data_IF_582063954200
#
_entry.id   IF_582063954200
#
_cell.length_a   1.000
_cell.length_b   1.000
_cell.length_c   1.000
_cell.angle_alpha   90.00
_cell.angle_beta   90.00
_cell.angle_gamma   90.00
#
_symmetry.space_group_name_H-M   'P 1'
#
loop_
_entity.id
_entity.type
_entity.pdbx_description
1 polymer ?
#
# COMPACT_ATOMS: atom_id res chain seq x y z
N UNK A 1 -63.24 -43.54 -18.30
CA UNK A 1 -63.89 -44.95 -18.91
C UNK A 1 -62.42 -45.86 -18.99
N UNK A 2 -62.81 -47.12 -18.03
CA UNK A 2 -62.26 -48.44 -18.03
C UNK A 2 -60.70 -48.14 -17.17
N UNK A 3 -60.57 -48.33 -16.42
CA UNK A 3 -60.97 -49.68 -15.44
C UNK A 3 -59.44 -50.85 -15.60
N UNK A 4 -58.89 -50.97 -15.20
CA UNK A 4 -58.68 -52.63 -14.72
C UNK A 4 -57.61 -52.63 -14.07
N UNK A 5 -57.96 -53.08 -12.58
CA UNK A 5 -57.41 -53.98 -11.47
C UNK A 5 -56.50 -55.40 -11.66
N UNK A 6 -55.28 -54.88 -10.69
CA UNK A 6 -54.92 -56.27 -9.83
C UNK A 6 -53.74 -55.73 -9.19
N UNK A 7 -53.76 -55.84 -7.63
CA UNK A 7 -53.28 -56.98 -6.96
C UNK A 7 -52.48 -57.91 -6.64
N UNK A 8 -51.90 -57.96 -6.45
CA UNK A 8 -50.76 -59.07 -5.56
C UNK A 8 -50.28 -58.72 -3.95
N UNK A 9 -50.56 -59.39 -3.13
CA UNK A 9 -49.90 -59.71 -1.72
C UNK A 9 -48.32 -59.89 -1.73
N UNK A 10 -47.40 -59.66 -1.44
CA UNK A 10 -46.22 -60.54 -1.25
C UNK A 10 -46.12 -60.33 0.49
N UNK A 11 -46.33 -61.37 1.71
CA UNK A 11 -45.81 -60.63 3.11
C UNK A 11 -44.50 -61.10 2.99
N UNK A 12 -44.11 -60.20 4.26
CA UNK A 12 -42.48 -60.84 5.21
C UNK A 12 -41.51 -60.96 4.89
N UNK A 13 -40.12 -59.90 5.51
CA UNK A 13 -39.70 -60.56 6.50
C UNK A 13 -38.85 -59.26 7.03
N UNK A 14 -38.77 -58.66 8.44
CA UNK A 14 -38.30 -57.76 8.89
C UNK A 14 -36.66 -57.75 8.68
N UNK A 15 -35.86 -56.88 8.29
CA UNK A 15 -34.30 -56.69 9.00
C UNK A 15 -34.15 -55.66 9.75
N UNK A 16 -33.70 -55.65 10.77
CA UNK A 16 -33.40 -54.87 12.06
C UNK A 16 -31.98 -54.10 11.15
N UNK A 17 -32.56 -52.64 10.67
CA UNK A 17 -31.34 -51.82 10.63
C UNK A 17 -30.56 -51.47 11.92
N UNK A 18 -28.98 -51.79 11.63
CA UNK A 18 -28.39 -51.19 12.51
C UNK A 18 -27.86 -50.05 11.96
N UNK A 19 -28.00 -48.81 12.80
CA UNK A 19 -28.18 -47.42 12.36
C UNK A 19 -26.52 -47.01 13.01
N UNK A 20 -25.09 -47.97 12.31
CA UNK A 20 -24.13 -47.07 12.26
C UNK A 20 -23.72 -45.90 12.23
N UNK A 21 -24.00 -44.99 12.94
CA UNK A 21 -23.72 -43.76 13.18
C UNK A 21 -22.04 -43.96 12.55
N UNK A 22 -21.76 -43.56 11.26
CA UNK A 22 -20.85 -42.76 10.70
C UNK A 22 -20.49 -41.52 10.59
N UNK A 23 -19.76 -41.02 11.84
CA UNK A 23 -19.47 -39.75 12.03
C UNK A 23 -18.36 -39.49 11.02
N UNK A 24 -19.45 -38.89 9.92
CA UNK A 24 -17.93 -38.51 8.99
C UNK A 24 -18.00 -37.66 9.31
N UNK A 25 -16.19 -37.51 9.60
CA UNK A 25 -16.05 -35.62 10.08
C UNK A 25 -15.89 -34.85 8.74
N UNK A 26 -17.12 -34.03 8.92
CA UNK A 26 -17.09 -33.15 7.88
C UNK A 26 -15.46 -32.15 8.23
N UNK A 27 -14.62 -32.44 7.40
CA UNK A 27 -13.39 -31.80 7.21
C UNK A 27 -14.27 -30.85 6.73
N UNK A 28 -14.55 -29.40 7.01
CA UNK A 28 -14.83 -28.06 6.07
C UNK A 28 -13.46 -27.91 5.05
N UNK A 29 -13.93 -28.35 4.08
CA UNK A 29 -12.49 -28.05 2.90
C UNK A 29 -12.42 -26.42 2.92
N UNK A 30 -11.66 -26.42 3.71
CA UNK A 30 -10.88 -24.78 3.62
C UNK A 30 -10.60 -24.55 2.38
N UNK A 31 -11.43 -23.90 1.62
CA UNK A 31 -11.10 -23.43 -0.07
C UNK A 31 -10.08 -22.67 0.17
N UNK A 32 -8.96 -24.12 -0.76
CA UNK A 32 -7.24 -23.42 -0.88
C UNK A 32 -7.13 -22.00 -1.12
N UNK A 33 -5.99 -21.10 -0.38
CA UNK A 33 -5.45 -19.66 -1.30
C UNK A 33 -4.74 -19.85 -2.35
N UNK A 34 -4.77 -19.28 -3.44
CA UNK A 34 -4.04 -19.18 -4.84
C UNK A 34 -2.90 -18.15 -4.80
N UNK A 35 -1.69 -18.55 -4.80
CA UNK A 35 -0.45 -17.83 -5.11
C UNK A 35 -0.31 -17.31 -6.68
N UNK A 36 0.11 -16.67 -6.92
CA UNK A 36 0.39 -15.92 -8.48
C UNK A 36 1.72 -15.89 -8.22
N UNK A 37 2.64 -16.16 -8.80
CA UNK A 37 4.00 -16.25 -8.73
C UNK A 37 4.41 -15.49 -10.01
N UNK A 38 5.70 -15.21 -10.24
CA UNK A 38 6.36 -14.52 -11.32
C UNK A 38 7.55 -15.74 -11.77
N UNK A 39 7.39 -15.81 -12.78
CA UNK A 39 8.05 -17.64 -13.63
C UNK A 39 9.23 -16.92 -13.89
N UNK A 40 10.30 -17.74 -14.08
CA UNK A 40 11.84 -17.19 -14.81
C UNK A 40 11.73 -16.47 -15.86
N UNK A 41 12.37 -15.47 -16.19
CA UNK A 41 12.41 -13.92 -16.89
C UNK A 41 12.01 -14.48 -18.07
N UNK A 42 10.94 -14.23 -18.92
CA UNK A 42 10.54 -14.51 -20.21
C UNK A 42 9.45 -15.79 -20.22
N UNK A 43 9.00 -16.24 -19.09
CA UNK A 43 7.93 -17.29 -18.44
C UNK A 43 6.77 -16.63 -18.30
N UNK A 44 5.67 -17.25 -18.59
CA UNK A 44 4.27 -16.96 -18.37
C UNK A 44 3.79 -16.90 -16.52
N UNK A 45 3.27 -16.35 -16.10
CA UNK A 45 2.69 -16.34 -14.43
C UNK A 45 2.32 -17.87 -14.43
N UNK A 46 2.77 -18.16 -13.17
CA UNK A 46 2.13 -19.57 -12.37
C UNK A 46 1.16 -19.76 -11.62
N UNK A 47 0.41 -19.88 -11.39
CA UNK A 47 -0.58 -19.88 -10.33
C UNK A 47 -0.72 -21.30 -9.77
N UNK A 48 -0.61 -21.34 -8.36
CA UNK A 48 -0.26 -22.10 -7.32
C UNK A 48 -1.60 -22.33 -6.08
N UNK A 49 -2.29 -23.31 -6.24
CA UNK A 49 -3.05 -23.49 -5.16
C UNK A 49 -2.65 -24.25 -4.16
N UNK A 50 -3.01 -23.94 -2.58
CA UNK A 50 -3.10 -24.97 -1.65
C UNK A 50 -3.56 -23.59 -0.03
N UNK A 51 -2.63 -24.28 1.23
CA UNK A 51 -2.93 -23.19 2.30
C UNK A 51 -1.59 -22.56 2.55
N UNK A 52 -1.64 -20.82 2.45
CA UNK A 52 -1.07 -20.29 3.12
C UNK A 52 -0.53 -20.67 4.50
N UNK A 53 0.52 -21.10 5.16
CA UNK A 53 0.71 -21.32 6.30
C UNK A 53 1.27 -20.03 6.70
N UNK A 54 2.30 -19.25 6.32
CA UNK A 54 2.90 -17.95 6.09
C UNK A 54 3.21 -17.09 5.35
N UNK A 55 3.32 -15.86 5.58
CA UNK A 55 4.05 -14.81 4.25
C UNK A 55 4.73 -13.96 5.61
N UNK A 56 5.83 -14.23 5.04
CA UNK A 56 6.99 -12.94 5.88
C UNK A 56 7.49 -11.69 4.27
N UNK A 57 8.73 -11.20 5.16
CA UNK A 57 9.76 -10.28 3.99
C UNK A 57 10.57 -11.58 3.46
N UNK A 58 10.44 -12.72 4.21
CA UNK A 58 11.77 -13.61 3.87
C UNK A 58 11.14 -14.90 3.05
N UNK A 59 10.10 -15.10 3.51
CA UNK A 59 9.33 -16.35 2.83
C UNK A 59 7.96 -16.55 2.62
N UNK A 60 7.18 -17.05 1.16
CA UNK A 60 5.91 -17.32 1.74
C UNK A 60 6.23 -19.41 2.04
N UNK A 61 5.55 -19.65 2.75
CA UNK A 61 5.25 -20.75 3.09
C UNK A 61 3.72 -21.72 2.65
N UNK A 62 3.81 -22.65 1.63
CA UNK A 62 2.59 -23.04 1.05
C UNK A 62 2.49 -24.21 1.38
N UNK A 63 1.71 -25.12 1.62
CA UNK A 63 1.08 -26.22 2.27
C UNK A 63 0.05 -26.46 1.10
N UNK A 64 0.80 -27.72 0.46
CA UNK A 64 -0.89 -28.33 -0.38
C UNK A 64 -1.27 -30.19 0.28
N UNK A 65 -2.40 -29.85 -0.38
CA UNK A 65 -3.01 -30.92 0.41
C UNK A 65 -2.71 -32.13 0.25
N UNK A 66 -1.76 -32.56 -0.07
CA UNK A 66 -1.02 -34.64 0.15
C UNK A 66 0.27 -33.54 1.15
N UNK A 67 -0.19 -32.75 1.92
CA UNK A 67 1.12 -32.46 3.26
C UNK A 67 2.30 -31.91 2.60
N UNK A 68 2.66 -31.59 0.95
CA UNK A 68 4.02 -31.45 0.91
C UNK A 68 4.03 -30.03 1.28
N UNK A 69 5.09 -29.42 1.29
CA UNK A 69 5.27 -27.55 1.39
C UNK A 69 6.34 -27.16 0.72
N UNK A 70 5.89 -25.70 0.20
CA UNK A 70 6.62 -25.40 -1.20
C UNK A 70 6.94 -23.77 -0.21
N UNK A 71 8.32 -23.59 0.04
CA UNK A 71 8.80 -22.09 0.10
C UNK A 71 8.93 -21.35 -1.21
N UNK A 72 8.54 -20.43 -0.97
CA UNK A 72 8.79 -19.25 -2.30
C UNK A 72 8.79 -18.26 -1.76
N UNK A 73 9.59 -17.72 -2.93
CA UNK A 73 10.91 -16.19 -2.29
C UNK A 73 9.70 -15.13 -2.38
N UNK A 74 9.75 -14.22 -1.57
CA UNK A 74 8.31 -13.00 -1.55
C UNK A 74 8.84 -12.31 -2.75
N UNK A 75 10.20 -12.03 -3.00
CA UNK A 75 10.16 -11.19 -4.84
C UNK A 75 9.44 -11.85 -5.84
N UNK A 76 9.09 -13.03 -5.83
CA UNK A 76 8.42 -13.78 -6.94
C UNK A 76 6.60 -13.95 -6.25
N UNK A 77 6.63 -13.51 -5.60
CA UNK A 77 5.07 -13.49 -5.09
C UNK A 77 4.01 -12.11 -5.87
N UNK A 78 3.31 -12.47 -6.73
CA UNK A 78 2.65 -11.07 -7.39
C UNK A 78 1.57 -10.53 -6.65
N UNK A 79 0.84 -11.61 -6.44
CA UNK A 79 -0.18 -11.35 -5.24
C UNK A 79 -0.79 -12.88 -4.93
N UNK A 80 -1.35 -12.92 -3.72
CA UNK A 80 -2.59 -13.95 -2.81
C UNK A 80 -3.76 -13.67 -2.36
N UNK A 81 -4.34 -14.88 -3.41
CA UNK A 81 -5.41 -14.49 -3.28
C UNK A 81 -5.98 -15.65 -2.40
N UNK A 82 -6.20 -14.82 -0.77
CA UNK A 82 -6.43 -16.15 0.11
C UNK A 82 -7.96 -16.04 0.14
N UNK A 83 -8.46 -17.37 0.97
CA UNK A 83 -9.55 -17.44 1.14
C UNK A 83 -10.13 -16.60 2.58
N UNK A 84 -11.10 -15.64 1.99
CA UNK A 84 -11.24 -14.28 2.73
C UNK A 84 -12.56 -14.67 3.73
N UNK A 85 -12.57 -14.78 4.85
CA UNK A 85 -13.76 -13.98 5.10
C UNK A 85 -14.95 -13.23 4.36
N UNK A 86 -16.26 -13.09 4.39
CA UNK A 86 -17.42 -12.18 3.65
C UNK A 86 -16.87 -10.62 4.38
N UNK A 87 -16.22 -10.63 5.19
CA UNK A 87 -16.06 -9.49 6.34
C UNK A 87 -14.93 -8.90 5.73
N UNK A 88 -13.93 -9.30 5.36
CA UNK A 88 -12.29 -9.20 4.42
C UNK A 88 -12.67 -8.77 2.80
N UNK A 89 -13.61 -9.26 2.21
CA UNK A 89 -13.83 -9.07 1.09
C UNK A 89 -14.71 -7.97 1.18
N UNK A 90 -15.78 -7.38 1.89
CA UNK A 90 -16.41 -6.54 1.75
C UNK A 90 -15.37 -5.15 2.91
N UNK A 91 -14.10 -4.95 3.18
CA UNK A 91 -13.61 -4.64 3.49
C UNK A 91 -12.37 -3.73 2.43
N UNK A 92 -12.05 -5.13 1.71
CA UNK A 92 -11.53 -4.57 0.40
C UNK A 92 -12.26 -3.88 -0.77
N UNK A 93 -13.49 -4.43 -1.12
CA UNK A 93 -14.76 -3.61 -1.64
C UNK A 93 -14.23 -1.91 -1.73
N UNK A 94 -15.18 -1.90 -0.13
CA UNK A 94 -15.19 -0.40 0.20
C UNK A 94 -13.86 0.42 0.52
N UNK A 95 -12.73 0.00 0.41
CA UNK A 95 -11.44 0.17 0.30
C UNK A 95 -11.17 0.79 -1.41
N UNK A 96 -11.23 -0.01 -2.36
CA UNK A 96 -11.91 -0.31 -3.56
C UNK A 96 -12.36 1.29 -4.19
N UNK A 97 -13.10 1.24 -3.62
CA UNK A 97 -14.40 2.51 -3.95
C UNK A 97 -14.05 3.46 -3.02
N UNK A 98 -12.76 3.81 -2.60
CA UNK A 98 -12.58 4.64 -1.52
C UNK A 98 -13.12 5.27 -0.32
N UNK A 99 -14.13 4.52 0.14
CA UNK A 99 -14.66 4.60 1.18
C UNK A 99 -13.84 4.12 2.75
N UNK A 100 -13.02 4.84 2.88
CA UNK A 100 -11.77 4.77 3.66
C UNK A 100 -12.63 4.27 5.16
N UNK A 101 -13.62 5.17 5.67
CA UNK A 101 -14.10 5.30 6.70
C UNK A 101 -15.30 3.49 6.88
N UNK A 102 -15.90 3.07 5.58
CA UNK A 102 -16.41 1.58 5.72
C UNK A 102 -15.33 1.07 5.73
N UNK A 103 -14.29 1.10 5.06
CA UNK A 103 -13.47 0.17 4.97
C UNK A 103 -12.24 -0.15 6.32
N UNK A 104 -12.20 0.80 6.99
CA UNK A 104 -11.77 1.14 8.83
C UNK A 104 -12.60 0.51 9.41
N UNK A 105 -13.76 0.32 9.52
CA UNK A 105 -14.65 -0.06 10.49
C UNK A 105 -14.77 -1.69 10.16
N UNK A 106 -14.51 -2.18 9.02
CA UNK A 106 -14.69 -3.60 8.42
C UNK A 106 -13.30 -4.31 8.69
N UNK A 107 -12.12 -3.64 8.77
CA UNK A 107 -10.74 -4.01 8.64
C UNK A 107 -10.90 -4.78 10.36
N UNK A 108 -11.35 -3.34 11.04
CA UNK A 108 -10.46 -3.97 12.41
C UNK A 108 -11.46 -4.95 12.59
N UNK A 109 -12.58 -5.45 12.43
CA UNK A 109 -13.56 -6.40 12.39
C UNK A 109 -12.75 -7.78 11.91
N UNK A 110 -12.41 -7.43 11.05
CA UNK A 110 -11.67 -8.97 10.09
C UNK A 110 -10.35 -8.89 10.74
N UNK A 111 -9.56 -7.99 11.50
CA UNK A 111 -8.71 -8.29 12.38
C UNK A 111 -8.72 -8.81 13.54
N UNK A 112 -9.83 -8.75 14.22
CA UNK A 112 -10.26 -9.07 15.53
C UNK A 112 -10.67 -10.95 14.97
N UNK A 113 -10.97 -11.28 14.06
CA UNK A 113 -12.05 -12.32 14.09
C UNK A 113 -11.12 -13.44 12.83
N UNK A 114 -9.72 -12.79 12.68
CA UNK A 114 -9.09 -13.87 11.51
C UNK A 114 -7.82 -14.38 12.44
N UNK A 115 -7.37 -15.47 12.03
CA UNK A 115 -6.32 -16.63 13.17
C UNK A 115 -5.08 -16.60 12.45
N UNK A 116 -5.22 -16.47 11.08
CA UNK A 116 -4.01 -16.86 10.53
C UNK A 116 -3.20 -15.44 10.55
N UNK A 117 -2.00 -15.67 10.81
CA UNK A 117 -1.05 -14.26 11.44
C UNK A 117 -0.86 -13.48 9.90
N UNK A 118 -0.17 -14.32 8.94
CA UNK A 118 -0.26 -13.91 7.61
C UNK A 118 -0.89 -12.45 7.38
N UNK A 119 -2.51 -13.22 7.23
CA UNK A 119 -3.93 -12.28 6.96
C UNK A 119 -3.70 -11.29 7.57
N UNK A 120 -3.72 -11.02 9.04
CA UNK A 120 -3.38 -10.25 9.81
C UNK A 120 -2.42 -9.31 9.83
N UNK A 121 -1.06 -9.62 9.42
CA UNK A 121 -0.04 -8.55 8.64
C UNK A 121 -0.71 -7.74 7.62
N UNK A 122 -1.54 -8.50 6.62
CA UNK A 122 -2.04 -7.75 5.56
C UNK A 122 -3.17 -6.96 5.79
N UNK A 123 -3.82 -7.23 6.52
CA UNK A 123 -5.37 -6.47 7.37
C UNK A 123 -4.72 -4.96 8.29
N UNK A 124 -3.58 -5.27 8.98
CA UNK A 124 -2.67 -4.42 9.49
C UNK A 124 -2.14 -3.18 8.53
N UNK A 125 -1.57 -3.54 7.18
CA UNK A 125 -1.23 -3.00 6.37
C UNK A 125 -2.38 -2.23 5.86
N UNK A 126 -3.59 -2.54 5.37
CA UNK A 126 -4.56 -2.12 4.87
C UNK A 126 -5.49 -1.05 6.03
N UNK A 127 -5.35 -1.27 7.01
CA UNK A 127 -5.69 -0.35 8.13
C UNK A 127 -4.95 0.79 8.38
N UNK A 128 -3.53 0.72 8.06
CA UNK A 128 -2.62 1.70 7.96
C UNK A 128 -2.68 2.70 6.94
N UNK A 129 -3.05 2.25 5.78
CA UNK A 129 -3.65 3.25 4.36
C UNK A 129 -4.55 3.73 4.54
N UNK A 130 -5.74 2.90 5.18
CA UNK A 130 -7.16 3.86 5.52
C UNK A 130 -7.33 4.52 6.35
N UNK A 131 -6.35 4.67 7.49
CA UNK A 131 -5.63 5.89 8.35
C UNK A 131 -5.16 6.77 7.34
N UNK A 132 -4.01 6.78 7.16
CA UNK A 132 -3.53 7.52 6.14
C UNK A 132 -4.30 8.06 5.60
N UNK A 133 -5.09 7.70 4.03
CA UNK A 133 -6.13 8.25 3.82
C UNK A 133 -7.06 8.99 4.51
N UNK A 134 -7.42 9.18 5.45
CA UNK A 134 -8.18 9.93 6.44
C UNK A 134 -7.50 10.82 7.29
N UNK A 135 -6.14 11.14 7.18
CA UNK A 135 -5.76 11.98 7.88
C UNK A 135 -4.88 11.77 9.66
N UNK A 136 -5.56 9.84 9.72
CA UNK A 136 -5.65 10.10 11.13
C UNK A 136 -3.86 9.56 11.32
N UNK A 137 -3.29 10.21 11.15
CA UNK A 137 -1.65 10.02 11.43
C UNK A 137 -0.93 8.71 12.40
N UNK A 138 -1.49 9.04 13.40
CA UNK A 138 -1.54 8.66 14.79
C UNK A 138 -2.09 6.95 14.61
N UNK A 139 -3.40 6.92 14.40
CA UNK A 139 -3.60 5.53 14.43
C UNK A 139 -3.04 4.93 13.05
N UNK A 140 -2.65 5.26 11.71
CA UNK A 140 -1.52 4.65 10.89
C UNK A 140 -0.40 4.08 11.41
N UNK A 141 0.27 5.10 12.66
CA UNK A 141 1.40 4.39 12.43
C UNK A 141 1.03 3.24 14.34
N UNK A 142 0.03 3.13 14.77
CA UNK A 142 -0.58 2.16 15.84
C UNK A 142 -0.55 0.94 14.97
N UNK A 143 -1.43 0.90 13.48
CA UNK A 143 -1.51 -0.18 12.63
C UNK A 143 -0.38 -0.27 12.17
N UNK A 144 1.07 0.24 12.15
CA UNK A 144 1.84 -0.35 10.93
C UNK A 144 3.28 -0.81 12.41
N UNK A 145 2.77 0.13 13.30
CA UNK A 145 4.29 -0.61 14.10
C UNK A 145 4.06 -1.72 14.58
N UNK A 146 2.88 -2.64 15.37
CA UNK A 146 2.60 -4.41 15.32
C UNK A 146 3.21 -4.87 14.13
N UNK A 147 3.01 -4.56 13.03
CA UNK A 147 3.41 -5.06 11.40
C UNK A 147 4.96 -5.45 11.39
N UNK A 148 5.23 -4.29 11.21
CA UNK A 148 6.90 -3.85 11.63
C UNK A 148 7.60 -4.89 12.36
N UNK A 149 6.82 -4.69 13.41
CA UNK A 149 7.72 -5.60 14.77
C UNK A 149 7.53 -6.67 14.68
N UNK A 150 6.09 -7.22 14.14
CA UNK A 150 6.28 -8.75 13.74
C UNK A 150 7.35 -9.39 12.99
N UNK A 151 7.25 -8.26 11.41
CA UNK A 151 7.84 -8.96 10.71
C UNK A 151 8.80 -7.79 10.23
N UNK A 152 9.74 -7.44 10.35
CA UNK A 152 10.33 -6.20 10.08
C UNK A 152 10.94 -6.35 8.76
N UNK A 153 11.23 -7.29 7.83
CA UNK A 153 11.26 -7.53 6.31
C UNK A 153 9.83 -7.18 5.76
N UNK A 154 8.81 -7.17 6.23
CA UNK A 154 7.61 -7.29 5.69
C UNK A 154 7.32 -6.99 4.18
N UNK A 155 6.93 -7.38 3.25
CA UNK A 155 6.80 -7.23 1.72
C UNK A 155 5.41 -6.06 1.97
N UNK A 156 4.74 -5.56 2.93
CA UNK A 156 4.05 -4.22 3.02
C UNK A 156 4.35 -3.37 3.72
N UNK A 157 6.13 -3.01 3.26
CA UNK A 157 6.90 -1.62 3.88
C UNK A 157 6.09 -0.35 3.41
N UNK A 158 6.06 -0.53 2.01
CA UNK A 158 4.83 0.29 1.46
C UNK A 158 4.02 1.28 1.77
N UNK A 159 3.44 0.47 2.93
CA UNK A 159 1.91 1.18 3.99
C UNK A 159 2.69 2.29 5.12
N UNK A 160 4.25 2.26 5.05
CA UNK A 160 4.97 2.83 6.13
C UNK A 160 4.71 4.34 6.22
N UNK A 161 3.77 4.85 7.31
CA UNK A 161 3.48 6.15 7.24
C UNK A 161 4.48 7.49 7.50
N UNK A 162 5.46 7.82 6.22
CA UNK A 162 5.56 8.46 5.88
C UNK A 162 5.15 10.05 5.09
N UNK A 163 5.68 11.13 5.06
CA UNK A 163 5.05 12.14 4.63
C UNK A 163 6.14 12.59 3.18
N UNK A 164 5.85 12.78 2.25
CA UNK A 164 7.37 13.27 1.32
C UNK A 164 7.07 14.79 0.88
N UNK A 165 5.65 15.25 1.63
CA UNK A 165 5.20 16.78 0.71
C UNK A 165 5.96 17.83 2.33
N UNK A 166 5.95 18.59 1.78
CA UNK A 166 6.41 19.73 3.06
C UNK A 166 5.14 20.49 3.69
N UNK A 167 4.51 19.85 4.42
CA UNK A 167 3.35 20.38 5.50
C UNK A 167 3.59 20.47 6.92
N UNK A 168 3.13 21.72 7.57
CA UNK A 168 3.62 21.87 8.89
C UNK A 168 2.17 21.04 9.29
N UNK A 169 2.94 19.62 10.21
CA UNK A 169 1.91 18.81 11.24
C UNK A 169 1.00 19.64 12.08
N UNK A 170 0.05 18.73 12.02
CA UNK A 170 -0.73 19.62 13.88
C UNK A 170 -0.28 19.41 14.68
N UNK A 171 -0.19 19.99 15.67
CA UNK A 171 0.51 20.25 17.42
C UNK A 171 0.63 18.55 18.01
N UNK A 172 -0.33 18.00 17.56
CA UNK A 172 -0.62 16.63 17.91
C UNK A 172 0.28 15.48 17.11
N UNK A 173 0.28 15.89 15.75
CA UNK A 173 0.89 14.86 14.93
C UNK A 173 2.38 14.96 15.29
N UNK A 174 2.45 16.55 15.39
CA UNK A 174 4.36 16.72 15.74
C UNK A 174 4.59 16.22 16.86
N UNK A 175 3.57 16.48 18.11
CA UNK A 175 3.88 15.54 19.63
C UNK A 175 4.48 14.24 19.55
N UNK A 176 3.71 13.35 18.47
CA UNK A 176 3.62 12.07 18.94
C UNK A 176 5.07 11.68 17.42
N UNK A 177 5.28 12.25 16.75
CA UNK A 177 6.28 11.93 15.70
C UNK A 177 7.42 12.61 16.72
N UNK A 178 7.70 13.50 17.38
CA UNK A 178 8.64 13.91 18.80
C UNK A 178 9.24 12.52 19.41
N UNK A 179 7.72 12.08 19.67
CA UNK A 179 7.68 10.49 20.47
C UNK A 179 8.24 9.48 19.80
N UNK A 180 7.96 9.44 18.69
CA UNK A 180 8.47 8.16 17.78
C UNK A 180 10.31 8.98 17.07
N UNK A 181 10.29 9.71 17.20
CA UNK A 181 11.94 10.13 16.57
C UNK A 181 13.29 9.61 18.16
N UNK A 182 12.09 9.66 19.00
CA UNK A 182 13.11 9.13 20.10
C UNK A 182 13.17 7.42 20.77
N UNK A 183 12.60 6.88 19.44
CA UNK A 183 12.11 5.53 20.23
C UNK A 183 13.71 4.65 19.44
N UNK A 184 14.18 4.46 20.09
CA UNK A 184 15.49 3.61 19.98
C UNK A 184 15.17 2.11 19.63
N UNK A 185 14.10 1.96 20.05
CA UNK A 185 13.91 0.02 19.91
C UNK A 185 13.26 -0.13 18.28
N UNK A 186 12.99 0.90 18.15
CA UNK A 186 12.11 0.79 16.33
C UNK A 186 13.10 1.53 15.39
N UNK A 187 13.84 1.17 14.46
CA UNK A 187 14.33 1.94 12.99
C UNK A 187 13.10 3.05 12.14
N UNK A 188 11.98 1.79 11.93
CA UNK A 188 10.63 2.55 11.39
C UNK A 188 10.12 3.60 11.72
N UNK A 189 10.09 3.79 13.62
CA UNK A 189 9.13 4.63 14.19
C UNK A 189 10.20 5.78 14.04
N UNK A 190 11.66 5.62 14.20
CA UNK A 190 12.18 6.89 14.21
C UNK A 190 12.30 7.68 12.74
N UNK A 191 11.91 6.77 12.15
CA UNK A 191 12.12 7.45 10.36
C UNK A 191 11.23 7.73 10.31
N UNK A 192 9.51 7.33 10.60
CA UNK A 192 8.46 8.10 10.57
C UNK A 192 8.67 9.11 11.48
N UNK A 193 8.78 9.49 12.37
CA UNK A 193 9.38 10.36 13.33
C UNK A 193 9.72 11.44 12.66
N UNK A 194 10.19 10.67 12.31
CA UNK A 194 11.89 12.19 11.61
C UNK A 194 11.26 12.68 10.23
N UNK A 195 10.42 11.64 9.27
CA UNK A 195 9.63 12.44 8.33
C UNK A 195 8.50 13.67 8.21
N UNK A 196 7.87 13.34 9.33
CA UNK A 196 6.80 14.27 9.87
C UNK A 196 7.71 15.42 10.92
N UNK A 197 8.88 15.31 11.75
CA UNK A 197 9.17 16.62 12.16
C UNK A 197 10.19 17.69 11.24
N UNK A 198 10.53 17.35 10.21
CA UNK A 198 11.25 17.78 9.33
C UNK A 198 10.83 19.51 8.59
N UNK A 199 9.59 19.30 8.50
CA UNK A 199 8.94 20.98 8.49
C UNK A 199 8.61 21.56 9.77
N UNK A 200 9.29 21.23 10.84
CA UNK A 200 8.86 21.98 12.57
C UNK A 200 10.02 22.09 12.91
N UNK A 201 9.94 22.83 14.31
CA UNK A 201 11.21 23.28 14.95
C UNK A 201 12.10 22.60 15.21
N UNK A 202 11.68 21.19 15.00
CA UNK A 202 12.92 20.14 15.40
C UNK A 202 13.57 19.47 14.36
N UNK A 203 13.52 20.51 12.93
CA UNK A 203 13.97 19.87 11.62
C UNK A 203 15.11 19.54 11.37
N UNK A 204 16.31 20.26 12.39
CA UNK A 204 18.10 20.13 13.32
C UNK A 204 18.02 18.12 13.30
N UNK A 205 16.91 18.13 14.53
CA UNK A 205 16.67 16.69 14.96
C UNK A 205 16.72 15.59 14.16
N UNK A 206 15.45 16.10 13.35
CA UNK A 206 15.34 14.93 12.24
C UNK A 206 16.05 14.63 11.21
N UNK A 207 16.63 15.56 10.72
CA UNK A 207 18.10 15.77 9.90
C UNK A 207 19.27 14.87 10.51
N UNK A 208 19.10 15.25 11.85
CA UNK A 208 20.34 14.61 12.54
C UNK A 208 20.25 12.79 12.57
N UNK A 209 18.88 12.30 12.88
CA UNK A 209 18.39 11.19 13.03
C UNK A 209 18.47 10.35 11.74
N UNK A 210 17.97 11.17 10.64
CA UNK A 210 17.55 10.35 9.26
C UNK A 210 19.56 10.05 8.97
N UNK A 211 20.60 10.98 9.21
CA UNK A 211 22.01 10.77 8.67
C UNK A 211 22.28 9.33 9.61
N UNK A 212 21.94 9.17 11.06
CA UNK A 212 22.47 7.82 11.79
C UNK A 212 21.87 6.38 11.05
N UNK A 213 20.74 6.48 9.72
CA UNK A 213 20.49 4.96 9.38
C UNK A 213 21.36 4.49 8.17
N UNK A 214 22.47 5.61 8.12
CA UNK A 214 23.64 4.58 7.14
C UNK A 214 24.10 3.58 7.90
N UNK A 215 23.80 2.80 9.20
CA UNK A 215 24.49 1.48 9.84
C UNK A 215 23.39 0.64 10.01
N UNK A 216 21.98 0.90 9.35
CA UNK A 216 21.02 0.42 9.59
C UNK A 216 20.82 -1.06 8.86
N UNK A 217 20.26 -2.35 9.55
CA UNK A 217 20.12 -3.63 8.66
C UNK A 217 19.23 -3.90 7.81
N UNK A 218 18.30 -2.76 7.97
CA UNK A 218 17.27 -3.05 7.51
C UNK A 218 17.14 -2.07 5.87
N UNK A 219 17.65 -1.98 4.72
CA UNK A 219 18.09 -1.54 3.95
C UNK A 219 16.69 -0.63 3.20
N UNK A 220 15.93 -0.91 3.32
CA UNK A 220 14.79 -0.61 3.00
C UNK A 220 14.49 1.18 3.47
N UNK A 221 14.80 0.93 4.94
CA UNK A 221 15.00 2.13 5.65
C UNK A 221 16.03 2.90 5.20
N UNK A 222 17.41 2.56 5.22
CA UNK A 222 18.12 3.33 5.01
C UNK A 222 18.17 4.03 3.50
N UNK A 223 17.40 2.93 2.69
CA UNK A 223 16.96 3.86 1.45
C UNK A 223 15.93 5.09 1.37
N UNK A 224 15.07 5.25 2.36
CA UNK A 224 13.83 5.69 2.52
C UNK A 224 14.45 7.06 3.40
N UNK A 225 15.45 6.76 4.31
CA UNK A 225 16.11 7.89 5.24
C UNK A 225 16.94 8.48 4.25
N UNK A 226 17.32 8.14 3.08
CA UNK A 226 18.32 9.34 2.07
C UNK A 226 17.31 9.77 1.07
N UNK A 227 15.75 9.35 1.48
CA UNK A 227 15.29 9.56 0.26
C UNK A 227 14.30 11.24 0.89
N UNK A 228 14.19 10.85 2.36
CA UNK A 228 13.78 11.80 3.21
C UNK A 228 15.20 12.79 3.67
N UNK A 229 15.99 12.72 3.23
CA UNK A 229 17.30 13.96 3.74
C UNK A 229 16.99 14.70 1.97
N UNK A 230 16.95 14.05 0.93
CA UNK A 230 16.83 14.62 -0.36
C UNK A 230 15.85 15.76 -0.47
N UNK A 231 14.62 15.29 0.65
CA UNK A 231 13.47 16.42 0.19
C UNK A 231 14.48 17.93 1.27
N UNK A 232 15.05 17.81 1.97
CA UNK A 232 15.69 18.86 3.13
C UNK A 232 16.96 19.48 1.70
N UNK A 233 17.33 18.81 1.03
CA UNK A 233 18.21 19.58 0.26
C UNK A 233 17.92 19.49 -1.53
N UNK A 234 16.62 19.41 -1.95
CA UNK A 234 16.32 19.66 -3.14
C UNK A 234 15.72 21.36 -3.71
N UNK A 235 15.77 21.92 -2.75
CA UNK A 235 16.26 23.75 -3.09
C UNK A 235 17.62 24.30 -3.29
N UNK A 236 18.72 23.58 -2.77
CA UNK A 236 20.09 23.87 -2.56
C UNK A 236 21.11 22.75 -3.50
N UNK A 237 20.34 21.54 -3.75
CA UNK A 237 21.30 20.24 -4.38
C UNK A 237 22.15 21.15 -6.18
N UNK A 238 22.51 20.84 -6.16
CA UNK A 238 23.21 20.14 -7.66
C UNK A 238 22.53 19.55 -8.37
N UNK A 239 22.68 19.96 -9.97
CA UNK A 239 21.88 18.84 -11.01
C UNK A 239 22.85 17.62 -11.19
N UNK A 240 24.15 17.42 -10.51
CA UNK A 240 24.90 15.99 -10.43
C UNK A 240 23.81 15.52 -9.06
N UNK A 241 23.97 15.92 -8.34
CA UNK A 241 23.48 15.69 -6.68
C UNK A 241 21.96 14.72 -7.46
N UNK A 242 21.25 15.41 -7.61
CA UNK A 242 19.74 14.77 -8.57
C UNK A 242 19.55 13.46 -9.47
N UNK A 243 20.87 13.90 -10.13
CA UNK A 243 21.57 12.85 -11.40
C UNK A 243 21.68 11.33 -10.17
N UNK A 244 22.57 11.56 -9.48
CA UNK A 244 22.89 10.34 -8.35
C UNK A 244 21.59 9.87 -7.56
N UNK A 245 20.64 10.75 -7.12
CA UNK A 245 19.58 9.80 -6.81
C UNK A 245 18.37 9.50 -7.79
N UNK A 246 18.71 10.26 -8.78
CA UNK A 246 17.75 9.30 -9.49
C UNK A 246 18.59 7.86 -10.05
N UNK A 247 19.26 7.59 -10.03
CA UNK A 247 20.76 6.22 -9.97
C UNK A 247 20.57 5.25 -9.07
N UNK A 248 19.96 6.44 -7.83
CA UNK A 248 19.83 5.60 -6.43
C UNK A 248 18.90 5.02 -6.25
N UNK A 249 17.44 5.51 -6.51
CA UNK A 249 16.49 5.17 -7.17
C UNK A 249 15.82 3.72 -7.29
N UNK A 250 16.91 3.43 -9.14
CA UNK A 250 16.71 2.34 -9.51
C UNK A 250 17.30 0.83 -8.73
N UNK A 251 18.05 1.18 -7.20
CA UNK A 251 18.75 0.40 -6.40
C UNK A 251 17.74 0.10 -5.19
N UNK A 252 17.14 0.56 -5.72
CA UNK A 252 15.73 0.55 -4.15
C UNK A 252 15.08 -0.35 -4.99
N UNK A 253 14.28 -1.57 -3.47
CA UNK A 253 12.54 -2.18 -3.95
C UNK A 253 11.87 -1.26 -4.94
N UNK A 254 11.10 -1.63 -5.67
CA UNK A 254 10.15 -1.27 -6.17
C UNK A 254 8.93 -0.60 -5.22
N UNK A 255 8.71 -1.43 -4.69
CA UNK A 255 7.51 -1.15 -3.33
C UNK A 255 7.83 0.37 -3.25
N UNK A 256 8.81 1.07 -2.68
CA UNK A 256 9.39 2.09 -2.02
C UNK A 256 10.04 2.98 -2.70
N UNK A 257 9.71 3.31 -3.96
CA UNK A 257 10.35 4.34 -4.75
C UNK A 257 8.84 5.69 -5.03
N UNK A 258 7.95 5.03 -4.71
CA UNK A 258 6.58 6.08 -4.90
C UNK A 258 7.24 8.07 -4.30
N UNK A 259 7.04 7.84 -3.70
CA UNK A 259 8.28 9.05 -2.17
C UNK A 259 9.59 9.76 -3.24
N UNK A 260 10.32 8.81 -3.29
CA UNK A 260 11.74 9.05 -3.83
C UNK A 260 11.75 10.01 -5.25
N UNK A 261 9.97 9.29 -5.84
CA UNK A 261 10.41 10.03 -7.49
C UNK A 261 9.96 11.12 -7.05
N UNK A 262 8.76 11.48 -6.48
CA UNK A 262 8.27 12.58 -5.74
C UNK A 262 9.20 14.04 -5.45
N UNK A 263 9.98 13.23 -5.20
CA UNK A 263 11.37 14.14 -4.28
C UNK A 263 12.39 14.34 -5.41
N UNK A 264 12.80 14.04 -6.09
CA UNK A 264 13.37 13.80 -7.66
C UNK A 264 12.87 14.92 -8.38
N UNK A 265 11.04 14.52 -8.48
CA UNK A 265 10.73 15.29 -9.51
C UNK A 265 10.35 17.08 -8.75
N UNK A 266 10.29 16.82 -7.78
CA UNK A 266 10.58 18.04 -6.86
C UNK A 266 11.93 19.23 -7.15
N UNK A 267 13.23 18.60 -6.92
CA UNK A 267 14.41 19.23 -7.26
C UNK A 267 14.56 19.47 -9.20
N UNK A 268 13.75 18.29 -9.96
CA UNK A 268 14.28 18.78 -11.06
C UNK A 268 13.74 19.60 -11.75
N UNK A 269 12.09 20.08 -10.78
CA UNK A 269 11.71 21.25 -10.98
C UNK A 269 12.35 22.83 -10.59
N UNK A 270 13.00 22.42 -9.86
CA UNK A 270 14.14 23.45 -9.25
C UNK A 270 14.99 23.97 -9.97
N UNK A 271 15.47 23.02 -10.98
CA UNK A 271 16.45 22.91 -12.22
C UNK A 271 16.00 23.56 -13.34
N UNK A 272 14.63 24.04 -13.57
CA UNK A 272 13.82 23.95 -14.77
C UNK A 272 13.55 22.81 -15.70
N UNK A 273 14.38 21.69 -15.39
CA UNK A 273 14.14 20.41 -16.43
C UNK A 273 13.20 19.81 -16.05
N UNK A 274 11.68 20.66 -16.89
CA UNK A 274 10.29 20.56 -16.92
C UNK A 274 9.62 19.41 -17.54
N UNK A 275 10.21 19.14 -18.20
CA UNK A 275 9.65 17.60 -19.19
C UNK A 275 10.35 16.76 -17.93
N UNK A 276 11.55 16.21 -17.36
CA UNK A 276 12.19 15.31 -16.41
C UNK A 276 11.07 15.14 -15.17
N UNK A 277 10.81 16.79 -14.71
CA UNK A 277 9.86 16.94 -13.66
C UNK A 277 8.64 16.04 -13.56
N UNK A 278 7.83 16.59 -14.73
CA UNK A 278 6.70 16.05 -15.15
C UNK A 278 6.67 14.62 -15.31
N UNK A 279 7.59 14.19 -16.08
CA UNK A 279 7.61 12.54 -15.92
C UNK A 279 7.91 11.30 -14.79
N UNK A 280 8.77 12.31 -13.48
CA UNK A 280 8.91 11.80 -12.13
C UNK A 280 7.64 11.94 -11.50
N UNK A 281 7.49 13.05 -11.30
CA UNK A 281 5.54 13.24 -10.54
C UNK A 281 4.78 12.37 -11.49
N UNK A 282 4.68 11.74 -12.40
CA UNK A 282 3.44 10.76 -13.51
C UNK A 282 3.91 9.69 -13.11
N UNK A 283 5.14 8.85 -12.85
CA UNK A 283 5.63 7.58 -12.09
C UNK A 283 5.30 7.81 -11.02
N UNK A 284 5.01 8.89 -9.95
CA UNK A 284 4.36 8.70 -8.83
C UNK A 284 3.16 8.10 -8.76
N UNK A 285 2.45 9.20 -9.69
CA UNK A 285 1.14 8.88 -10.16
C UNK A 285 0.79 7.39 -10.71
N UNK A 286 1.03 6.94 -11.37
CA UNK A 286 0.95 6.10 -12.34
C UNK A 286 1.56 4.73 -12.18
N UNK A 287 2.29 4.58 -11.34
CA UNK A 287 3.15 3.33 -10.66
C UNK A 287 2.83 3.10 -8.86
N UNK A 288 2.89 4.39 -8.06
CA UNK A 288 2.19 4.31 -7.03
C UNK A 288 1.13 4.79 -6.55
N UNK A 289 -0.33 4.26 -7.85
CA UNK A 289 -1.81 4.72 -7.62
C UNK A 289 -2.15 4.53 -6.04
N UNK A 290 -1.28 3.29 -5.08
CA UNK A 290 -1.64 2.59 -3.80
C UNK A 290 -0.75 4.27 -3.24
N UNK A 291 -0.64 4.78 -3.33
CA UNK A 291 -0.25 6.31 -2.49
C UNK A 291 -1.56 7.44 -2.92
N UNK A 292 -2.77 7.05 -2.59
CA UNK A 292 -3.85 7.79 -3.01
C UNK A 292 -3.33 9.47 -2.14
N UNK A 293 -2.67 9.34 -1.15
CA UNK A 293 -2.31 10.84 -0.18
C UNK A 293 -1.07 11.40 -0.73
N UNK A 294 -0.48 11.12 -1.72
CA UNK A 294 0.90 11.07 -2.74
C UNK A 294 0.37 11.86 -3.56
N UNK A 295 -0.17 10.87 -4.81
CA UNK A 295 -0.60 11.17 -5.94
C UNK A 295 -1.49 11.95 -6.26
N UNK A 296 -2.43 12.96 -5.79
CA UNK A 296 -2.69 14.07 -6.09
C UNK A 296 -1.63 15.28 -6.34
N UNK A 297 -0.90 15.42 -5.34
CA UNK A 297 -0.06 16.39 -5.39
C UNK A 297 1.29 16.11 -6.23
N UNK A 298 1.17 14.80 -6.58
CA UNK A 298 2.33 14.15 -7.72
C UNK A 298 1.89 14.89 -8.97
N UNK A 299 0.17 14.65 -8.99
CA UNK A 299 -0.73 15.37 -10.53
C UNK A 299 -0.87 16.38 -10.34
N UNK A 300 -1.00 17.11 -9.99
CA UNK A 300 -1.10 18.63 -9.50
C UNK A 300 0.43 19.58 -9.67
N UNK A 301 1.39 18.29 -9.50
CA UNK A 301 2.91 18.92 -9.98
C UNK A 301 3.95 19.11 -10.94
N UNK A 302 3.10 17.78 -11.71
CA UNK A 302 3.14 17.37 -12.87
C UNK A 302 2.10 18.07 -13.77
N UNK A 303 0.90 18.78 -13.77
CA UNK A 303 -0.02 19.77 -14.17
C UNK A 303 1.31 21.19 -14.62
N UNK A 304 1.70 21.50 -13.44
CA UNK A 304 2.00 22.77 -13.06
C UNK A 304 3.37 22.71 -14.61
N UNK A 305 3.71 21.51 -14.43
CA UNK A 305 5.76 21.44 -15.36
C UNK A 305 5.06 21.43 -16.66
N UNK A 306 3.69 20.64 -16.53
CA UNK A 306 3.18 20.80 -18.20
C UNK A 306 2.68 21.52 -18.84
N UNK A 307 1.85 22.68 -18.14
CA UNK A 307 1.77 24.29 -18.62
C UNK A 307 2.89 25.02 -18.52
N UNK A 308 4.10 25.14 -17.89
CA UNK A 308 5.11 25.93 -18.15
C UNK A 308 5.70 25.17 -19.24
N UNK A 309 5.97 24.11 -20.14
CA UNK A 309 6.23 23.67 -21.25
C UNK A 309 5.30 23.73 -22.44
N UNK A 310 3.79 24.74 -22.32
CA UNK A 310 3.24 24.95 -22.77
C UNK A 310 1.62 23.81 -23.56
N UNK A 311 2.34 22.68 -22.80
CA UNK A 311 1.76 21.74 -22.63
C UNK A 311 0.26 21.72 -22.13
N UNK A 312 -0.84 22.78 -22.45
CA UNK A 312 -2.02 23.38 -21.79
C UNK A 312 -2.86 22.32 -21.48
N UNK A 313 -2.71 21.25 -22.72
CA UNK A 313 -4.26 20.56 -22.47
C UNK A 313 -4.18 19.60 -21.61
N UNK A 314 -2.66 18.97 -21.77
CA UNK A 314 -2.14 18.10 -20.70
C UNK A 314 -2.27 18.08 -19.80
N UNK A 315 -2.13 19.27 -18.68
CA UNK A 315 -1.74 20.00 -17.49
C UNK A 315 -3.66 19.99 -17.12
N UNK A 316 -4.56 20.52 -18.50
CA UNK A 316 -6.29 20.56 -17.60
C UNK A 316 -6.65 19.33 -17.64
N UNK A 317 -6.13 18.41 -18.09
CA UNK A 317 -6.00 16.55 -18.30
C UNK A 317 -6.06 16.49 -16.85
N UNK A 318 -4.99 16.62 -16.33
CA UNK A 318 -4.48 16.10 -14.37
C UNK A 318 -5.08 16.95 -13.90
N UNK A 319 -5.38 18.49 -13.94
CA UNK A 319 -6.52 19.13 -12.98
C UNK A 319 -7.82 17.97 -12.89
N UNK A 320 -8.22 17.67 -14.01
CA UNK A 320 -9.77 17.43 -14.17
C UNK A 320 -9.67 15.85 -13.26
N UNK A 321 -8.44 15.38 -13.38
CA UNK A 321 -8.12 14.02 -12.50
C UNK A 321 -8.50 14.15 -11.30
N UNK A 322 -7.81 15.18 -10.65
CA UNK A 322 -7.54 15.03 -9.07
C UNK A 322 -8.70 15.55 -8.74
N UNK A 323 -9.55 16.40 -9.31
CA UNK A 323 -11.10 16.72 -9.22
C UNK A 323 -12.18 15.97 -8.97
N UNK A 324 -11.81 14.86 -10.08
CA UNK A 324 -12.45 14.20 -10.17
C UNK A 324 -12.15 12.82 -9.26
N UNK A 325 -11.09 12.44 -9.38
CA UNK A 325 -10.63 10.79 -8.53
C UNK A 325 -10.60 11.22 -7.11
N UNK A 326 -9.98 12.72 -6.73
CA UNK A 326 -9.45 12.80 -5.38
C UNK A 326 -9.98 14.02 -4.80
N UNK A 327 -11.52 14.55 -4.99
CA UNK A 327 -12.25 15.47 -4.59
C UNK A 327 -11.61 16.07 -3.37
N UNK A 328 -11.66 15.30 -2.12
CA UNK A 328 -11.31 15.91 -0.89
C UNK A 328 -9.64 16.09 -0.34
N UNK A 329 -8.92 15.88 -1.30
CA UNK A 329 -7.79 16.08 -1.02
C UNK A 329 -7.54 17.59 -1.07
N UNK A 330 -6.27 18.11 0.04
CA UNK A 330 -5.94 19.09 -0.31
C UNK A 330 -5.33 20.18 -1.54
N UNK A 331 -5.09 19.47 -2.34
CA UNK A 331 -4.40 20.26 -3.65
C UNK A 331 -5.74 19.93 -4.73
N UNK A 332 -7.09 19.54 -4.07
CA UNK A 332 -7.94 19.64 -4.84
C UNK A 332 -8.40 21.12 -5.38
N UNK A 333 -8.59 21.76 -4.51
CA UNK A 333 -8.47 23.46 -4.32
C UNK A 333 -7.92 24.37 -5.57
N UNK A 334 -6.71 23.89 -5.35
CA UNK A 334 -5.07 24.52 -6.04
C UNK A 334 -5.66 23.76 -7.65
N UNK A 335 -6.06 22.78 -7.98
CA UNK A 335 -6.34 21.75 -9.62
C UNK A 335 -7.65 23.30 -9.90
N UNK A 336 -8.88 23.11 -8.98
CA UNK A 336 -10.01 23.84 -9.40
C UNK A 336 -9.96 25.51 -9.53
N UNK A 337 -8.96 26.38 -8.96
CA UNK A 337 -8.16 27.18 -9.14
C UNK A 337 -7.36 27.58 -10.51
N UNK A 338 -6.47 27.18 -11.01
CA UNK A 338 -5.77 26.68 -12.25
C UNK A 338 -6.64 26.54 -13.04
N UNK A 339 -7.73 25.55 -13.07
CA UNK A 339 -8.68 25.05 -14.11
C UNK A 339 -9.81 26.60 -14.53
N UNK A 340 -9.37 27.44 -13.64
CA UNK A 340 -10.75 28.49 -13.58
C UNK A 340 -9.66 29.38 -14.39
N UNK A 341 -8.50 29.76 -14.03
CA UNK A 341 -7.39 30.63 -14.33
C UNK A 341 -7.00 30.10 -16.19
N UNK A 342 -7.33 29.05 -16.25
CA UNK A 342 -6.75 28.71 -17.93
C UNK A 342 -7.88 28.73 -18.85
N UNK A 343 -8.78 28.55 -18.23
CA UNK A 343 -10.37 28.41 -19.08
C UNK A 343 -10.52 30.30 -19.65
N UNK A 344 -9.72 31.14 -18.18
CA UNK A 344 -10.51 32.54 -18.44
C UNK A 344 -8.76 33.26 -19.36
N UNK A 345 -8.08 32.66 -19.71
CA UNK A 345 -6.97 32.97 -20.21
C UNK A 345 -6.60 32.33 -22.17
N UNK A 346 -7.73 31.66 -21.76
CA UNK A 346 -7.77 31.17 -23.67
C UNK A 346 -9.42 32.06 -24.17
N UNK A 347 -9.94 33.30 -23.56
CA UNK A 347 -10.89 33.98 -24.19
C UNK A 347 -9.91 35.50 -24.41
N UNK A 348 -8.94 35.90 -24.19
CA UNK A 348 -8.37 36.80 -24.50
C UNK A 348 -7.38 36.57 -25.54
#
# INVERSE_FOLDING_TARGET
>A
MLMFRSCRRFLYTGVAAVICHFWVPTGSSLADDVVIVRAAPGEKQRRVTGTVADYTGESLLLQYPNGRQETIDPDRVIDVIGNWKEIHQSANASFAAGDFGAAEAKYRQALRDEERRWVQRRVLSQLTWCYRYLGRIDDAVKAFAPLYRDDPTTPYIAAIPLTWITTQPNLDVERQATAWLQDKSSAALRLIGASWTLASARRAEAIKALREFVGESDPRIVFLAEAQLWRTQAVTSAQEDVERWRQRIELMPSTIRGGPYYVVGAALSRHEMHEQAAINFMRTAILFSAERDLVPYALLAAGRELETMGQVSDAVGLYREILNKHPKAQVAIDASTRLKQLADGNQK
#
